data_IF_594703320417
#
_entry.id   IF_594703320417
#
_cell.length_a   1.000
_cell.length_b   1.000
_cell.length_c   1.000
_cell.angle_alpha   90.00
_cell.angle_beta   90.00
_cell.angle_gamma   90.00
#
_symmetry.space_group_name_H-M   'P 1'
#
loop_
_entity.id
_entity.type
_entity.pdbx_description
1 polymer ?
#
# COMPACT_ATOMS: atom_id res chain seq x y z
N UNK A 1 9.43 -1.60 13.95
CA UNK A 1 9.72 -1.31 12.42
C UNK A 1 8.83 -1.88 11.63
N UNK A 2 8.62 -1.31 10.37
CA UNK A 2 7.47 -1.45 9.65
C UNK A 2 6.79 0.25 9.19
N UNK A 3 7.34 0.95 8.74
CA UNK A 3 7.09 1.91 7.37
C UNK A 3 5.63 2.07 7.08
N UNK A 4 5.14 2.77 7.26
CA UNK A 4 3.74 2.99 6.51
C UNK A 4 3.59 4.24 5.73
N UNK A 5 3.81 4.66 4.46
CA UNK A 5 3.74 6.12 3.82
C UNK A 5 2.31 6.32 3.50
N UNK A 6 2.01 7.34 4.02
CA UNK A 6 0.62 7.53 3.56
C UNK A 6 0.81 8.92 3.06
N UNK A 7 -0.12 8.78 1.84
CA UNK A 7 0.13 10.23 1.03
C UNK A 7 -1.01 10.83 1.34
N UNK A 8 -1.33 11.89 1.82
CA UNK A 8 -2.76 13.03 1.42
C UNK A 8 -2.34 14.12 1.32
N UNK A 9 -2.10 14.41 0.58
CA UNK A 9 -1.62 16.06 0.23
C UNK A 9 -1.64 16.98 -1.03
N UNK A 10 -2.65 18.29 -1.12
CA UNK A 10 -3.59 19.00 -1.99
C UNK A 10 -3.48 19.82 -3.00
N UNK A 11 -3.79 20.19 -3.94
CA UNK A 11 -4.27 20.23 -5.03
C UNK A 11 -2.99 21.41 -5.35
N UNK A 12 -2.16 21.72 -6.64
CA UNK A 12 -1.06 22.46 -7.10
C UNK A 12 -1.91 24.15 -6.99
N UNK A 13 -1.32 24.41 -6.90
CA UNK A 13 -0.76 26.12 -7.23
C UNK A 13 0.47 26.31 -7.82
N UNK A 14 0.26 26.61 -9.57
CA UNK A 14 1.05 26.54 -10.37
C UNK A 14 2.31 27.33 -10.08
N UNK A 15 3.76 26.95 -9.65
CA UNK A 15 4.56 27.74 -9.67
C UNK A 15 5.60 27.43 -10.76
N UNK A 16 5.97 27.68 -12.04
CA UNK A 16 6.91 27.74 -13.05
C UNK A 16 8.05 27.26 -12.55
N UNK A 17 8.88 25.98 -12.55
CA UNK A 17 10.23 26.13 -12.21
C UNK A 17 10.68 26.77 -13.23
N UNK A 18 11.11 28.12 -13.33
CA UNK A 18 12.59 28.34 -13.84
C UNK A 18 13.82 27.18 -13.70
N UNK A 19 13.88 26.61 -14.79
CA UNK A 19 15.31 25.13 -15.46
C UNK A 19 16.39 26.38 -14.69
N UNK A 20 17.24 26.09 -13.89
CA UNK A 20 18.44 26.60 -13.74
C UNK A 20 19.42 26.08 -14.48
N UNK A 21 19.46 26.94 -15.60
CA UNK A 21 20.91 26.55 -16.89
C UNK A 21 22.22 26.58 -16.33
N UNK A 22 22.75 25.39 -15.77
CA UNK A 22 24.26 25.26 -15.19
C UNK A 22 24.83 25.71 -16.21
N UNK A 23 25.42 27.32 -16.07
CA UNK A 23 26.43 27.38 -16.84
C UNK A 23 27.80 27.12 -16.14
N UNK A 24 28.01 26.13 -17.03
CA UNK A 24 30.02 25.42 -16.82
C UNK A 24 30.81 26.93 -16.97
N UNK A 25 30.96 27.35 -15.63
CA UNK A 25 32.28 27.57 -15.88
C UNK A 25 33.77 27.00 -16.28
N UNK A 26 34.51 27.90 -17.26
CA UNK A 26 35.49 27.54 -18.06
C UNK A 26 36.49 28.28 -17.16
N UNK A 27 37.79 27.69 -16.76
CA UNK A 27 38.80 28.28 -16.77
C UNK A 27 39.14 29.45 -17.35
N UNK A 28 39.02 31.09 -16.56
CA UNK A 28 40.39 31.51 -17.06
C UNK A 28 41.08 32.66 -15.86
N UNK A 29 41.97 32.86 -16.12
CA UNK A 29 43.50 33.18 -15.15
C UNK A 29 42.90 34.48 -14.50
N UNK A 30 43.64 34.63 -12.77
CA UNK A 30 43.44 35.39 -12.07
C UNK A 30 44.28 36.97 -12.31
N UNK A 31 43.42 37.80 -12.82
CA UNK A 31 43.74 39.33 -12.60
C UNK A 31 43.02 39.92 -13.42
N UNK A 32 42.23 40.62 -12.41
CA UNK A 32 41.14 42.21 -12.73
C UNK A 32 40.49 42.20 -11.51
N UNK A 33 40.95 43.32 -11.05
CA UNK A 33 40.09 44.83 -10.43
C UNK A 33 39.21 44.98 -11.11
N UNK A 34 38.05 44.30 -11.16
CA UNK A 34 36.58 45.44 -11.53
C UNK A 34 35.79 45.09 -10.31
N UNK A 35 35.24 46.10 -10.25
CA UNK A 35 34.03 46.21 -8.93
C UNK A 35 32.33 45.31 -9.38
N UNK A 36 32.52 44.56 -8.95
CA UNK A 36 31.47 43.69 -8.75
C UNK A 36 30.13 45.07 -8.77
N UNK A 37 29.53 45.36 -9.26
CA UNK A 37 28.30 46.50 -8.55
C UNK A 37 27.57 45.93 -7.61
N UNK A 38 27.37 46.79 -6.82
CA UNK A 38 26.90 46.18 -5.22
C UNK A 38 25.14 45.87 -5.50
N UNK A 39 24.40 46.24 -6.80
CA UNK A 39 23.26 45.97 -6.87
C UNK A 39 22.92 44.39 -7.05
N UNK A 40 24.21 43.99 -8.17
CA UNK A 40 23.58 42.17 -8.43
C UNK A 40 23.87 41.60 -7.12
N UNK A 41 24.45 41.59 -6.14
CA UNK A 41 25.09 40.78 -5.30
C UNK A 41 23.62 40.85 -3.99
N UNK A 42 23.29 41.91 -4.13
CA UNK A 42 21.80 42.52 -3.19
C UNK A 42 20.73 41.65 -4.07
N UNK A 43 20.45 41.60 -4.70
CA UNK A 43 19.19 40.99 -5.89
C UNK A 43 19.65 39.80 -5.56
N UNK A 44 20.92 39.23 -5.54
CA UNK A 44 20.73 37.53 -5.24
C UNK A 44 20.56 37.26 -4.01
N UNK A 45 21.08 38.05 -2.92
CA UNK A 45 21.11 37.74 -1.44
C UNK A 45 19.07 37.56 -1.36
N UNK A 46 18.63 38.65 -1.74
CA UNK A 46 17.08 38.91 -1.83
C UNK A 46 16.33 37.49 -2.40
N UNK A 47 16.70 37.25 -3.92
CA UNK A 47 16.50 36.20 -3.69
C UNK A 47 16.41 34.52 -3.32
N UNK A 48 17.99 34.76 -2.48
CA UNK A 48 17.88 33.28 -1.73
C UNK A 48 17.21 33.76 -0.35
N UNK A 49 16.84 35.28 0.13
CA UNK A 49 15.79 34.85 0.86
C UNK A 49 14.72 34.30 1.34
N UNK A 50 13.81 35.03 0.14
CA UNK A 50 12.32 34.98 -0.78
C UNK A 50 12.36 33.34 -0.79
N UNK A 51 13.62 32.50 -1.69
CA UNK A 51 13.54 31.19 -1.51
C UNK A 51 13.36 30.36 -0.35
N UNK A 52 14.32 30.87 0.33
CA UNK A 52 14.45 30.13 1.73
C UNK A 52 13.01 30.37 2.74
N UNK A 53 12.82 31.33 2.42
CA UNK A 53 11.13 31.52 3.06
C UNK A 53 9.86 31.06 2.46
N UNK A 54 9.63 30.56 0.81
CA UNK A 54 8.99 29.81 0.39
C UNK A 54 9.58 28.47 0.90
N UNK A 55 10.49 28.19 0.82
CA UNK A 55 10.97 26.91 1.61
C UNK A 55 10.48 26.29 3.08
N UNK A 56 10.78 27.75 4.01
CA UNK A 56 10.29 27.28 5.31
C UNK A 56 8.82 27.04 5.38
N UNK A 57 7.62 27.98 4.31
CA UNK A 57 6.62 27.61 4.49
C UNK A 57 5.84 26.34 3.69
N UNK A 58 6.68 25.88 2.86
CA UNK A 58 6.48 24.21 2.37
C UNK A 58 7.00 23.30 3.23
N UNK A 59 7.85 23.47 4.07
CA UNK A 59 8.24 22.87 5.20
C UNK A 59 6.94 22.79 6.41
N UNK A 60 6.63 23.98 6.54
CA UNK A 60 5.29 24.13 7.22
C UNK A 60 4.33 23.06 7.02
N UNK A 61 3.81 23.28 6.31
CA UNK A 61 2.31 22.69 4.65
C UNK A 61 2.93 21.36 5.29
N UNK A 62 4.03 20.81 4.96
CA UNK A 62 4.25 19.44 5.12
C UNK A 62 4.11 18.73 6.39
N UNK A 63 4.79 19.59 7.02
CA UNK A 63 4.71 19.16 8.96
C UNK A 63 3.12 18.83 9.36
N UNK A 64 2.42 20.43 9.21
CA UNK A 64 0.54 19.87 9.14
C UNK A 64 -0.01 18.91 8.47
N UNK A 65 0.21 18.38 7.20
CA UNK A 65 0.14 17.43 6.06
C UNK A 65 0.10 16.14 6.80
N UNK A 66 1.77 15.85 7.11
CA UNK A 66 2.42 14.42 8.72
C UNK A 66 1.34 14.85 9.22
N UNK A 67 1.12 15.66 10.28
CA UNK A 67 0.57 15.77 11.57
C UNK A 67 -1.47 15.17 11.06
N UNK A 68 -2.11 16.04 10.15
CA UNK A 68 -3.18 15.41 9.67
C UNK A 68 -3.79 13.82 9.19
N UNK A 69 -2.47 13.53 8.03
CA UNK A 69 -2.11 12.01 7.87
C UNK A 69 -1.99 11.19 9.22
N UNK A 70 -0.99 11.14 10.07
CA UNK A 70 -0.99 10.54 11.74
C UNK A 70 -2.51 10.62 12.47
N UNK A 71 -3.34 11.83 12.17
CA UNK A 71 -4.56 11.84 12.64
C UNK A 71 -5.43 10.65 12.06
N UNK A 72 -5.64 10.81 10.44
CA UNK A 72 -5.99 9.87 9.83
C UNK A 72 -5.82 8.34 9.95
N UNK A 73 -4.53 7.92 9.85
CA UNK A 73 -3.95 6.46 10.07
C UNK A 73 -4.73 5.82 11.37
N UNK A 74 -4.52 6.66 12.26
CA UNK A 74 -4.79 6.55 13.93
C UNK A 74 -6.26 6.65 13.66
N UNK A 75 -7.43 6.87 13.55
CA UNK A 75 -9.04 6.82 12.94
C UNK A 75 -8.87 5.35 12.13
N UNK A 76 -8.07 5.44 11.08
CA UNK A 76 -8.58 4.33 10.27
C UNK A 76 -8.07 2.68 11.11
N UNK A 77 -7.25 2.70 11.29
CA UNK A 77 -7.01 1.87 12.62
C UNK A 77 -8.07 1.14 13.87
N UNK A 78 -8.66 2.07 14.40
CA UNK A 78 -9.62 2.24 15.23
C UNK A 78 -10.85 1.75 14.29
N UNK A 79 -11.06 2.40 13.02
CA UNK A 79 -12.35 1.76 12.07
C UNK A 79 -11.61 0.15 11.87
N UNK A 80 -10.46 -0.36 11.59
CA UNK A 80 -10.42 -1.51 11.47
C UNK A 80 -10.70 -2.92 12.54
N UNK A 81 -10.53 -2.20 13.51
CA UNK A 81 -10.68 -3.07 15.06
C UNK A 81 -11.95 -3.12 15.25
N UNK A 82 -12.54 -2.13 15.40
CA UNK A 82 -14.45 -1.85 15.50
C UNK A 82 -15.13 -2.22 14.86
N UNK A 83 -14.44 -3.12 13.18
CA UNK A 83 -14.94 -4.18 12.25
C UNK A 83 -14.27 -5.76 12.30
N UNK A 84 -12.83 -5.38 12.88
CA UNK A 84 -12.78 -6.64 13.65
C UNK A 84 -13.63 -7.25 14.67
N UNK A 85 -14.03 -6.53 15.86
CA UNK A 85 -14.72 -6.85 16.88
C UNK A 85 -15.90 -7.01 16.19
N UNK A 86 -16.99 -6.33 15.12
CA UNK A 86 -17.91 -7.04 14.93
C UNK A 86 -18.03 -8.23 14.12
N UNK A 87 -16.84 -8.60 13.14
CA UNK A 87 -16.72 -9.81 12.74
C UNK A 87 -16.56 -11.00 13.58
N UNK A 88 -15.79 -10.70 14.57
CA UNK A 88 -15.70 -11.89 15.67
C UNK A 88 -17.07 -12.06 16.39
N UNK A 89 -18.06 -10.85 16.35
CA UNK A 89 -19.22 -11.00 17.51
C UNK A 89 -20.64 -12.01 16.64
N UNK A 90 -19.69 -11.37 15.20
CA UNK A 90 -21.40 -11.88 14.23
C UNK A 90 -20.87 -13.51 13.77
N UNK A 91 -19.26 -13.73 13.90
CA UNK A 91 -18.90 -14.91 13.91
C UNK A 91 -19.17 -15.91 15.09
N UNK A 92 -19.44 -15.56 16.24
CA UNK A 92 -19.61 -15.65 17.27
C UNK A 92 -21.12 -16.17 17.31
N UNK A 93 -22.07 -15.44 16.63
CA UNK A 93 -23.77 -15.59 16.68
C UNK A 93 -23.62 -16.75 15.94
N UNK A 94 -23.49 -16.62 14.45
CA UNK A 94 -23.02 -17.74 13.62
C UNK A 94 -23.02 -19.22 13.83
N UNK A 95 -21.92 -19.21 14.98
CA UNK A 95 -21.69 -20.76 15.36
C UNK A 95 -22.80 -21.37 16.54
N UNK A 96 -23.44 -20.04 16.91
CA UNK A 96 -24.76 -20.04 17.99
C UNK A 96 -25.99 -20.72 17.34
N UNK A 97 -25.99 -20.21 16.04
CA UNK A 97 -27.16 -20.39 15.20
C UNK A 97 -26.87 -22.55 14.21
N UNK A 98 -25.52 -22.61 14.33
CA UNK A 98 -24.94 -23.62 13.67
C UNK A 98 -25.44 -24.83 15.14
N UNK A 99 -24.80 -24.58 15.75
CA UNK A 99 -25.71 -25.48 17.36
C UNK A 99 -26.68 -25.69 17.40
N UNK A 100 -27.88 -24.80 17.08
CA UNK A 100 -29.28 -24.77 17.17
C UNK A 100 -29.93 -25.31 15.69
N UNK A 101 -28.85 -24.62 14.54
CA UNK A 101 -29.48 -26.16 13.39
C UNK A 101 -29.06 -27.35 13.40
N UNK A 102 -28.29 -27.90 14.01
CA UNK A 102 -27.60 -29.13 14.38
C UNK A 102 -28.75 -30.30 14.72
N UNK A 103 -29.56 -29.22 16.24
CA UNK A 103 -31.11 -30.04 16.57
C UNK A 103 -31.80 -30.19 15.84
N UNK A 104 -32.31 -29.12 14.55
CA UNK A 104 -33.53 -29.32 14.15
C UNK A 104 -33.26 -30.93 13.34
N UNK A 105 -32.72 -31.77 13.05
CA UNK A 105 -32.70 -33.07 12.42
C UNK A 105 -32.99 -34.19 13.64
N UNK A 106 -32.91 -33.75 14.45
CA UNK A 106 -33.00 -34.46 15.63
C UNK A 106 -34.18 -34.32 16.52
N UNK A 107 -35.01 -33.23 16.09
CA UNK A 107 -36.41 -32.66 16.23
C UNK A 107 -37.43 -33.33 15.67
N UNK A 108 -37.12 -33.16 14.10
CA UNK A 108 -37.70 -33.70 13.11
C UNK A 108 -37.76 -35.25 13.30
N UNK A 109 -36.67 -35.88 13.32
CA UNK A 109 -36.80 -37.17 13.34
C UNK A 109 -37.76 -37.68 14.70
N UNK A 110 -37.58 -37.02 16.15
CA UNK A 110 -38.29 -37.45 16.92
C UNK A 110 -40.10 -37.09 17.11
N UNK A 111 -40.33 -35.94 16.18
CA UNK A 111 -41.74 -35.20 15.43
C UNK A 111 -42.87 -36.82 14.84
N UNK A 112 -41.53 -37.14 13.75
CA UNK A 112 -41.45 -38.10 12.68
C UNK A 112 -42.09 -39.34 13.79
N UNK A 113 -41.82 -40.02 14.38
CA UNK A 113 -41.96 -40.90 15.99
C UNK A 113 -42.81 -40.52 16.35
N UNK A 114 -42.77 -39.35 16.77
CA UNK A 114 -44.23 -39.49 17.77
C UNK A 114 -45.63 -39.56 16.90
N UNK A 115 -45.51 -39.03 15.73
CA UNK A 115 -46.74 -39.15 14.51
C UNK A 115 -46.60 -40.57 14.63
N UNK A 116 -45.86 -41.54 13.78
CA UNK A 116 -45.85 -42.72 14.10
C UNK A 116 -46.96 -43.50 15.06
N UNK A 117 -46.16 -42.92 16.45
CA UNK A 117 -46.75 -44.12 17.49
C UNK A 117 -48.32 -43.17 18.29
N UNK A 118 -48.91 -42.27 17.85
CA UNK A 118 -49.77 -41.38 17.14
C UNK A 118 -51.14 -41.80 16.11
N UNK A 119 -50.52 -42.41 15.18
CA UNK A 119 -51.60 -42.93 14.38
C UNK A 119 -51.60 -44.62 14.96
N UNK A 120 -50.62 -44.79 15.24
CA UNK A 120 -50.83 -46.29 15.97
C UNK A 120 -51.65 -46.53 16.56
N UNK A 121 -51.68 -45.30 17.99
CA UNK A 121 -52.83 -45.49 19.27
C UNK A 121 -53.89 -45.58 18.12
N UNK A 122 -54.04 -44.22 17.24
CA UNK A 122 -55.27 -43.73 16.41
C UNK A 122 -56.13 -45.53 15.75
N UNK A 123 -54.96 -46.10 14.98
CA UNK A 123 -55.31 -47.43 14.64
C UNK A 123 -55.24 -48.68 15.10
N UNK A 124 -55.09 -48.74 16.40
CA UNK A 124 -55.14 -50.13 17.26
C UNK A 124 -56.27 -49.75 18.12
N UNK A 125 -57.80 -50.55 17.44
CA UNK A 125 -58.94 -50.79 18.44
C UNK A 125 -58.82 -52.08 18.83
N UNK A 126 -58.14 -51.70 20.50
CA UNK A 126 -58.68 -52.53 21.43
C UNK A 126 -59.48 -52.11 23.25
N UNK A 127 -60.09 -51.94 23.22
CA UNK A 127 -61.08 -52.36 24.49
C UNK A 127 -60.62 -51.29 25.62
N UNK A 128 -61.30 -49.83 24.87
CA UNK A 128 -61.41 -48.52 26.04
C UNK A 128 -62.45 -47.83 25.57
N UNK A 129 -63.64 -48.46 25.18
CA UNK A 129 -64.88 -47.45 25.63
C UNK A 129 -65.22 -47.35 27.12
N UNK A 130 -65.78 -46.38 27.13
CA UNK A 130 -65.63 -45.34 28.74
C UNK A 130 -64.35 -44.34 28.94
N UNK A 131 -63.90 -43.63 29.05
CA UNK A 131 -63.56 -42.09 29.26
C UNK A 131 -63.53 -41.29 28.39
N UNK A 132 -64.21 -41.22 27.23
CA UNK A 132 -64.67 -39.66 27.09
C UNK A 132 -65.72 -38.93 27.17
N UNK A 133 -66.50 -39.92 28.06
CA UNK A 133 -67.74 -38.82 28.35
C UNK A 133 -67.84 -38.40 30.12
N UNK A 134 -66.20 -37.93 30.81
CA UNK A 134 -66.04 -37.85 31.92
C UNK A 134 -65.05 -36.13 32.59
N UNK A 135 -64.83 -35.26 31.09
CA UNK A 135 -64.39 -34.07 31.33
C UNK A 135 -65.41 -33.27 30.85
N UNK A 136 -66.45 -33.33 30.89
CA UNK A 136 -67.11 -32.11 30.59
C UNK A 136 -67.83 -31.90 31.93
N UNK A 137 -67.36 -31.66 32.98
CA UNK A 137 -67.56 -31.27 34.72
C UNK A 137 -67.09 -30.95 35.74
N UNK A 138 -65.77 -29.85 35.50
CA UNK A 138 -65.55 -28.92 36.41
C UNK A 138 -65.73 -27.37 36.32
N UNK A 139 -66.47 -27.09 36.58
CA UNK A 139 -66.67 -25.45 36.87
C UNK A 139 -65.82 -25.11 37.78
N UNK A 140 -65.55 -23.91 37.89
CA UNK A 140 -65.07 -22.78 38.77
C UNK A 140 -63.91 -21.53 38.32
N UNK A 141 -63.81 -20.39 38.47
CA UNK A 141 -64.48 -19.71 38.02
C UNK A 141 -63.50 -18.00 37.82
N UNK A 142 -63.89 -16.77 36.92
CA UNK A 142 -63.79 -16.19 36.42
C UNK A 142 -62.60 -15.31 37.23
N UNK A 143 -62.17 -14.74 36.74
CA UNK A 143 -61.76 -13.16 37.23
C UNK A 143 -60.17 -12.73 35.99
N UNK A 144 -60.57 -11.22 35.30
CA UNK A 144 -60.19 -10.39 34.82
C UNK A 144 -58.65 -10.48 34.30
N UNK A 145 -57.88 -10.07 33.15
CA UNK A 145 -58.26 -8.47 32.24
C UNK A 145 -57.48 -8.18 31.64
N UNK A 146 -57.78 -8.21 30.25
CA UNK A 146 -56.94 -7.49 29.19
C UNK A 146 -57.02 -8.02 27.97
N UNK A 147 -58.01 -8.19 26.90
CA UNK A 147 -57.08 -7.75 25.35
C UNK A 147 -56.48 -6.69 25.12
N UNK A 148 -55.81 -6.83 24.23
CA UNK A 148 -56.28 -7.11 22.53
C UNK A 148 -55.72 -7.80 21.47
N UNK A 149 -56.18 -8.70 20.94
CA UNK A 149 -56.06 -8.49 18.95
C UNK A 149 -54.88 -9.25 18.49
N UNK A 150 -54.77 -9.97 17.21
CA UNK A 150 -55.17 -9.99 16.06
C UNK A 150 -55.50 -11.30 15.78
N UNK A 151 -56.70 -11.06 15.00
CA UNK A 151 -57.25 -12.28 14.19
C UNK A 151 -57.02 -12.61 12.46
N UNK A 152 -56.66 -13.52 11.73
CA UNK A 152 -57.78 -14.52 10.98
C UNK A 152 -56.93 -14.94 10.07
N UNK A 153 -57.07 -15.72 9.40
CA UNK A 153 -58.24 -16.93 9.61
C UNK A 153 -57.97 -17.69 8.12
N UNK A 154 -58.62 -18.92 8.25
CA UNK A 154 -58.99 -19.64 6.68
C UNK A 154 -57.80 -20.27 6.44
N UNK A 155 -57.64 -21.51 6.06
CA UNK A 155 -58.48 -22.85 5.94
C UNK A 155 -58.84 -23.28 4.47
N UNK A 156 -58.01 -24.17 3.63
CA UNK A 156 -58.65 -25.21 3.39
C UNK A 156 -57.52 -26.23 2.40
N UNK A 157 -58.01 -27.35 3.18
CA UNK A 157 -58.67 -28.96 2.17
C UNK A 157 -57.61 -28.89 0.81
N UNK A 158 -56.66 -30.27 1.14
CA UNK A 158 -56.74 -31.59 0.77
C UNK A 158 -56.47 -32.45 -0.63
N UNK A 159 -56.33 -33.84 -0.67
CA UNK A 159 -55.00 -34.24 -0.84
C UNK A 159 -54.78 -34.70 -1.92
N UNK A 160 -53.82 -34.74 -3.19
CA UNK A 160 -53.07 -36.20 -3.46
C UNK A 160 -52.06 -36.58 -3.63
N UNK A 161 -51.84 -37.99 -3.65
CA UNK A 161 -50.80 -39.03 -3.89
C UNK A 161 -50.23 -38.60 -4.92
N UNK A 162 -48.84 -39.01 -4.96
CA UNK A 162 -47.92 -40.52 -5.48
C UNK A 162 -46.46 -39.72 -5.68
N UNK A 163 -45.75 -40.17 -4.70
CA UNK A 163 -44.55 -41.91 -4.87
C UNK A 163 -43.52 -41.34 -5.61
N UNK A 164 -42.32 -41.64 -4.92
CA UNK A 164 -41.27 -42.13 -5.77
C UNK A 164 -40.33 -41.50 -6.61
N UNK A 165 -38.82 -41.70 -7.24
CA UNK A 165 -37.73 -42.14 -5.96
C UNK A 165 -36.30 -41.50 -6.27
N UNK A 166 -35.50 -41.54 -5.66
CA UNK A 166 -34.17 -41.95 -5.64
C UNK A 166 -33.00 -41.25 -6.39
N UNK A 167 -32.52 -40.34 -6.22
CA UNK A 167 -31.28 -40.70 -6.43
C UNK A 167 -29.81 -40.18 -5.73
N UNK A 168 -29.14 -41.08 -4.29
CA UNK A 168 -28.09 -41.03 -3.66
C UNK A 168 -26.95 -40.76 -5.30
N UNK A 169 -26.36 -39.55 -4.73
CA UNK A 169 -24.97 -39.41 -5.19
C UNK A 169 -23.59 -38.96 -4.29
N UNK A 170 -23.59 -39.69 -3.60
CA UNK A 170 -22.29 -39.66 -2.75
C UNK A 170 -21.11 -39.21 -3.77
N UNK A 171 -20.23 -38.73 -2.77
CA UNK A 171 -18.12 -38.95 -2.60
C UNK A 171 -18.13 -37.47 -3.28
N UNK A 172 -17.21 -36.45 -2.62
CA UNK A 172 -16.38 -36.60 -1.44
C UNK A 172 -15.00 -35.91 -2.23
N UNK A 173 -14.36 -34.86 -2.24
CA UNK A 173 -13.17 -33.77 -2.22
C UNK A 173 -12.50 -34.46 -1.31
N UNK A 174 -11.22 -34.73 -1.99
CA UNK A 174 -9.74 -35.34 -1.06
C UNK A 174 -8.92 -33.69 -0.14
N UNK A 175 -9.08 -34.62 1.11
CA UNK A 175 -8.31 -33.65 2.52
C UNK A 175 -6.84 -34.06 2.03
N UNK A 176 -5.85 -33.04 2.21
CA UNK A 176 -4.17 -33.08 2.51
C UNK A 176 -4.02 -34.05 3.60
N UNK A 177 -2.95 -34.94 3.06
CA UNK A 177 -2.22 -35.90 4.24
C UNK A 177 -0.89 -35.28 4.17
N UNK A 178 -0.42 -34.95 5.25
CA UNK A 178 1.30 -34.86 5.73
C UNK A 178 1.64 -36.05 6.36
N UNK A 179 2.90 -36.17 5.91
CA UNK A 179 3.95 -36.86 7.03
C UNK A 179 5.39 -37.14 7.03
N UNK A 180 5.80 -36.62 8.00
CA UNK A 180 6.68 -36.68 8.23
C UNK A 180 8.47 -37.69 8.12
N UNK A 181 9.14 -37.21 6.98
CA UNK A 181 10.57 -37.28 7.49
C UNK A 181 11.74 -38.64 7.12
N UNK A 182 12.65 -38.76 7.11
CA UNK A 182 13.70 -38.20 6.94
C UNK A 182 15.02 -37.72 5.82
N UNK A 183 16.08 -36.69 6.25
CA UNK A 183 16.89 -36.58 5.68
C UNK A 183 17.44 -37.07 4.52
N UNK A 184 18.07 -36.17 2.95
CA UNK A 184 18.97 -36.23 2.55
C UNK A 184 19.17 -34.92 1.70
N UNK A 185 20.74 -33.87 2.45
CA UNK A 185 20.75 -32.22 1.57
C UNK A 185 21.13 -32.79 0.50
N UNK A 186 20.57 -31.13 0.07
CA UNK A 186 21.20 -30.64 -1.48
C UNK A 186 20.04 -29.78 -1.13
N UNK A 187 20.54 -28.17 -2.12
CA UNK A 187 20.16 -27.13 -1.98
C UNK A 187 19.02 -27.05 -3.24
N UNK A 188 17.73 -27.52 -2.60
CA UNK A 188 16.36 -27.15 -3.63
C UNK A 188 15.93 -25.60 -4.06
N UNK A 189 16.80 -24.70 -4.48
CA UNK A 189 16.61 -23.50 -5.02
C UNK A 189 14.65 -23.49 -5.27
N UNK A 190 14.13 -22.82 -4.44
CA UNK A 190 12.76 -22.58 -4.45
C UNK A 190 12.89 -21.46 -5.50
N UNK A 191 12.41 -22.07 -6.74
CA UNK A 191 11.99 -21.28 -7.91
C UNK A 191 10.96 -20.90 -7.37
N UNK A 192 10.92 -19.92 -7.54
CA UNK A 192 9.25 -18.90 -7.24
C UNK A 192 8.16 -19.25 -7.68
N UNK A 193 7.18 -19.88 -8.16
CA UNK A 193 6.14 -19.99 -8.42
C UNK A 193 5.47 -19.06 -8.61
N UNK A 194 5.48 -18.15 -9.86
CA UNK A 194 5.05 -16.87 -10.54
C UNK A 194 3.43 -17.64 -10.92
N UNK A 195 2.29 -17.69 -9.63
CA UNK A 195 1.60 -18.28 -9.88
C UNK A 195 0.67 -17.38 -10.75
N UNK A 196 0.80 -17.98 -12.14
CA UNK A 196 -0.18 -17.38 -13.18
C UNK A 196 -1.55 -17.78 -12.65
N UNK A 197 -2.80 -16.48 -11.64
CA UNK A 197 -3.67 -16.80 -11.97
C UNK A 197 -4.78 -16.49 -13.44
N UNK A 198 -5.09 -17.97 -13.45
CA UNK A 198 -5.73 -18.05 -14.41
C UNK A 198 -7.37 -16.82 -13.96
N UNK A 199 -6.99 -15.94 -15.52
CA UNK A 199 -7.83 -14.99 -15.65
C UNK A 199 -8.75 -15.56 -16.18
N UNK A 200 -10.00 -16.22 -15.62
CA UNK A 200 -11.09 -17.03 -16.25
C UNK A 200 -12.19 -15.66 -16.89
N UNK A 201 -11.30 -15.46 -18.48
CA UNK A 201 -12.25 -14.52 -19.16
C UNK A 201 -13.18 -15.16 -19.70
N UNK A 202 -14.26 -15.89 -18.89
CA UNK A 202 -15.52 -16.15 -19.54
C UNK A 202 -15.88 -14.44 -19.90
N UNK A 203 -15.57 -14.44 -21.42
CA UNK A 203 -16.63 -13.51 -21.85
C UNK A 203 -17.68 -14.10 -22.11
N UNK A 204 -18.82 -13.54 -21.52
CA UNK A 204 -20.47 -13.54 -21.17
C UNK A 204 -20.75 -13.55 -22.74
N UNK A 205 -21.16 -14.98 -23.51
CA UNK A 205 -21.23 -14.52 -25.06
C UNK A 205 -22.89 -14.61 -24.31
N UNK A 206 -23.21 -13.46 -24.56
CA UNK A 206 -24.83 -12.99 -24.82
C UNK A 206 -25.49 -13.90 -26.34
N UNK A 207 -26.29 -14.58 -25.98
CA UNK A 207 -26.42 -15.35 -27.24
C UNK A 207 -26.96 -13.92 -28.52
N UNK A 208 -27.01 -14.43 -29.44
CA UNK A 208 -27.24 -13.34 -30.52
C UNK A 208 -28.82 -12.62 -30.51
N UNK A 209 -29.83 -13.91 -29.67
CA UNK A 209 -31.00 -13.21 -29.66
C UNK A 209 -31.27 -12.24 -28.04
N UNK A 210 -30.19 -12.69 -27.06
CA UNK A 210 -30.21 -11.81 -26.38
C UNK A 210 -29.87 -10.23 -26.33
N UNK A 211 -28.75 -10.88 -27.64
CA UNK A 211 -28.20 -9.43 -27.76
C UNK A 211 -28.90 -8.47 -29.30
N UNK A 212 -29.87 -9.35 -29.76
CA UNK A 212 -30.81 -8.83 -30.66
C UNK A 212 -32.03 -8.25 -29.61
N UNK A 213 -32.39 -8.84 -28.40
CA UNK A 213 -33.50 -8.48 -27.68
C UNK A 213 -33.04 -7.02 -26.72
N UNK A 214 -31.84 -6.93 -26.47
CA UNK A 214 -31.17 -5.98 -25.82
C UNK A 214 -31.22 -4.82 -26.76
N UNK A 215 -30.78 -4.94 -27.98
CA UNK A 215 -30.63 -3.99 -28.88
C UNK A 215 -32.04 -3.44 -29.61
N UNK A 216 -33.27 -4.00 -29.50
CA UNK A 216 -34.29 -4.07 -30.09
C UNK A 216 -35.06 -3.05 -28.96
N UNK A 217 -34.64 -3.73 -27.36
CA UNK A 217 -35.08 -3.03 -26.28
C UNK A 217 -34.33 -1.09 -26.29
N UNK A 218 -32.74 -1.45 -27.07
CA UNK A 218 -32.21 -0.32 -26.49
C UNK A 218 -32.94 0.82 -27.75
N UNK A 219 -32.98 0.07 -28.69
CA UNK A 219 -33.86 0.59 -29.98
C UNK A 219 -35.06 1.30 -29.62
N UNK A 220 -36.07 0.67 -28.64
CA UNK A 220 -37.36 1.36 -28.21
C UNK A 220 -37.14 2.26 -27.00
N UNK A 221 -36.11 1.88 -26.66
CA UNK A 221 -35.77 3.14 -25.03
C UNK A 221 -34.90 3.92 -25.64
N UNK A 222 -34.08 4.12 -27.08
CA UNK A 222 -33.80 5.20 -27.13
C UNK A 222 -34.96 6.28 -28.28
N UNK A 223 -36.07 5.46 -28.95
CA UNK A 223 -37.15 6.23 -29.45
C UNK A 223 -37.69 6.64 -28.01
N UNK A 224 -37.65 6.06 -27.13
CA UNK A 224 -38.58 6.89 -25.59
C UNK A 224 -37.74 7.98 -25.11
N UNK A 225 -36.44 7.82 -25.38
CA UNK A 225 -35.79 8.94 -24.23
C UNK A 225 -35.45 10.30 -24.84
N UNK A 226 -35.98 9.99 -26.50
CA UNK A 226 -35.63 11.14 -27.58
C UNK A 226 -37.34 12.43 -27.24
N UNK A 227 -37.55 12.11 -26.16
CA UNK A 227 -39.34 13.01 -25.68
C UNK A 227 -38.83 14.00 -24.45
N UNK A 228 -37.98 15.32 -24.45
CA UNK A 228 -38.36 15.71 -23.47
C UNK A 228 -39.84 16.66 -23.49
N UNK A 229 -40.02 16.71 -22.63
CA UNK A 229 -41.42 17.01 -22.03
C UNK A 229 -42.95 16.67 -22.67
N UNK A 230 -43.11 16.52 -23.95
CA UNK A 230 -43.77 16.25 -24.79
C UNK A 230 -43.69 15.40 -25.82
N UNK A 231 -43.77 13.85 -25.06
CA UNK A 231 -43.72 12.08 -26.08
C UNK A 231 -45.70 12.56 -26.69
N UNK A 232 -45.90 12.75 -28.35
CA UNK A 232 -47.29 12.91 -28.81
C UNK A 232 -48.08 11.24 -27.91
N UNK A 233 -49.23 11.76 -27.95
CA UNK A 233 -49.85 10.71 -27.44
C UNK A 233 -50.09 9.34 -28.54
N UNK A 234 -49.51 10.16 -29.84
CA UNK A 234 -49.48 8.85 -30.74
C UNK A 234 -48.51 8.04 -30.83
N UNK A 235 -47.51 8.25 -30.42
CA UNK A 235 -46.13 7.21 -30.36
C UNK A 235 -46.83 6.55 -29.21
N UNK A 236 -47.38 6.87 -27.87
CA UNK A 236 -47.51 5.99 -26.97
C UNK A 236 -48.94 5.07 -27.27
N UNK A 237 -49.57 5.79 -27.85
CA UNK A 237 -51.13 4.86 -28.74
C UNK A 237 -50.21 3.55 -29.71
N UNK A 238 -49.39 3.69 -30.09
CA UNK A 238 -48.64 2.76 -31.17
C UNK A 238 -47.95 1.65 -30.57
N UNK A 239 -47.17 2.09 -29.41
CA UNK A 239 -46.85 1.23 -28.47
C UNK A 239 -47.32 0.20 -27.29
N UNK A 240 -48.76 0.67 -27.28
CA UNK A 240 -49.83 0.21 -26.29
C UNK A 240 -50.76 -0.28 -27.54
N UNK A 241 -51.01 -0.57 -28.70
CA UNK A 241 -51.97 -1.25 -29.92
C UNK A 241 -51.03 -2.48 -29.98
N UNK A 242 -49.34 -2.65 -29.65
CA UNK A 242 -49.00 -3.79 -30.15
C UNK A 242 -48.67 -4.80 -29.30
N UNK A 243 -49.26 -4.28 -28.06
CA UNK A 243 -49.10 -5.23 -26.90
C UNK A 243 -50.85 -5.76 -26.47
N UNK A 244 -51.73 -4.60 -27.25
CA UNK A 244 -53.28 -4.68 -27.17
C UNK A 244 -53.73 -5.55 -27.53
N UNK A 245 -53.51 -7.21 -27.15
CA UNK A 245 -54.63 -8.18 -27.03
C UNK A 245 -55.29 -8.41 -26.05
N UNK A 246 -56.06 -7.74 -25.76
CA UNK A 246 -57.35 -8.43 -25.17
C UNK A 246 -57.42 -8.35 -23.25
N UNK A 247 -56.58 -7.95 -22.75
CA UNK A 247 -56.76 -8.20 -21.16
C UNK A 247 -56.43 -6.84 -20.43
N UNK A 248 -57.34 -5.78 -19.85
CA UNK A 248 -57.30 -5.05 -18.74
C UNK A 248 -56.42 -3.73 -18.66
N UNK A 249 -57.11 -2.64 -18.62
CA UNK A 249 -56.17 -1.29 -17.81
C UNK A 249 -55.27 -1.55 -16.96
N UNK A 250 -55.10 -2.65 -15.99
CA UNK A 250 -53.96 -2.83 -15.46
C UNK A 250 -52.71 -3.58 -16.44
N UNK A 251 -52.56 -3.61 -18.00
CA UNK A 251 -51.58 -4.28 -18.33
C UNK A 251 -50.57 -3.19 -18.63
N UNK A 252 -51.70 -1.80 -19.05
CA UNK A 252 -51.06 -1.04 -19.52
C UNK A 252 -50.50 -0.40 -18.77
N UNK A 253 -50.63 0.42 -17.09
CA UNK A 253 -50.25 0.50 -16.13
C UNK A 253 -49.13 -0.23 -15.63
N UNK A 254 -48.84 -1.35 -15.93
CA UNK A 254 -47.62 -2.36 -16.31
C UNK A 254 -46.33 -1.93 -16.64
N UNK A 255 -46.97 -1.83 -17.97
CA UNK A 255 -45.68 -0.99 -18.73
C UNK A 255 -45.22 0.03 -18.64
N UNK A 256 -46.23 1.23 -18.02
CA UNK A 256 -45.81 2.53 -17.91
C UNK A 256 -45.12 2.34 -16.94
N UNK A 257 -45.45 1.92 -16.00
CA UNK A 257 -44.74 1.58 -14.35
C UNK A 257 -43.40 0.71 -15.20
N UNK A 258 -43.02 -0.11 -16.09
CA UNK A 258 -41.93 -0.55 -16.02
C UNK A 258 -40.93 -0.01 -16.92
N UNK A 259 -41.60 1.23 -17.67
CA UNK A 259 -40.87 2.40 -18.52
C UNK A 259 -40.15 3.32 -17.63
N UNK A 260 -41.26 3.66 -16.63
CA UNK A 260 -40.78 4.68 -15.57
C UNK A 260 -39.44 3.96 -14.80
N UNK A 261 -39.58 2.92 -14.26
CA UNK A 261 -37.98 2.61 -13.76
C UNK A 261 -37.29 1.91 -14.49
N UNK A 262 -37.07 1.44 -16.18
CA UNK A 262 -35.99 1.32 -17.24
C UNK A 262 -35.44 2.64 -17.33
N UNK A 263 -36.23 3.52 -17.52
CA UNK A 263 -35.86 5.35 -18.01
C UNK A 263 -35.25 5.80 -16.38
N UNK A 264 -35.32 5.13 -15.27
CA UNK A 264 -34.69 5.95 -13.74
C UNK A 264 -33.47 5.17 -13.41
N UNK A 265 -33.59 3.71 -13.82
CA UNK A 265 -32.46 2.90 -13.76
C UNK A 265 -31.72 3.49 -14.69
N UNK A 266 -31.56 3.86 -15.86
CA UNK A 266 -31.25 4.10 -17.31
C UNK A 266 -30.23 5.39 -16.61
N UNK A 267 -30.75 6.65 -16.57
CA UNK A 267 -30.25 7.58 -15.37
C UNK A 267 -29.30 7.41 -14.68
N UNK A 268 -29.41 6.29 -13.42
CA UNK A 268 -28.47 5.51 -12.60
C UNK A 268 -27.57 5.40 -13.23
N UNK A 269 -27.50 4.18 -14.08
CA UNK A 269 -26.67 3.66 -14.68
C UNK A 269 -25.36 4.98 -15.28
N UNK A 270 -26.20 5.85 -16.10
CA UNK A 270 -25.69 6.84 -16.42
C UNK A 270 -24.58 7.67 -15.48
N UNK A 271 -25.37 8.09 -14.33
CA UNK A 271 -24.27 8.63 -13.15
C UNK A 271 -23.20 7.96 -12.64
N UNK A 272 -23.87 6.34 -12.82
CA UNK A 272 -22.73 5.81 -12.00
C UNK A 272 -21.39 5.35 -12.94
N UNK A 273 -21.68 5.55 -14.39
CA UNK A 273 -20.62 5.83 -15.50
C UNK A 273 -19.85 6.76 -15.51
N UNK A 274 -20.31 7.70 -15.27
CA UNK A 274 -20.06 9.47 -14.67
C UNK A 274 -19.06 8.96 -13.98
N UNK A 275 -19.61 8.71 -12.78
CA UNK A 275 -18.56 8.86 -11.69
C UNK A 275 -17.59 8.03 -11.13
N UNK A 276 -17.92 6.84 -12.13
CA UNK A 276 -16.84 6.19 -12.71
C UNK A 276 -15.59 6.18 -13.32
N UNK A 277 -16.11 7.14 -14.63
CA UNK A 277 -14.83 7.41 -15.13
C UNK A 277 -13.90 9.04 -14.64
N UNK A 278 -15.03 9.51 -14.23
CA UNK A 278 -13.96 10.46 -12.97
C UNK A 278 -13.25 10.36 -11.87
N UNK A 279 -13.51 8.87 -11.42
CA UNK A 279 -12.65 8.55 -10.37
C UNK A 279 -11.36 7.80 -11.37
N UNK A 280 -11.81 7.19 -12.54
CA UNK A 280 -10.36 6.59 -13.25
C UNK A 280 -9.64 7.39 -13.46
N UNK A 281 -9.62 8.86 -14.23
CA UNK A 281 -9.17 10.00 -14.51
C UNK A 281 -8.36 10.68 -13.16
N UNK A 282 -9.18 10.83 -11.76
CA UNK A 282 -8.35 11.22 -10.68
C UNK A 282 -6.83 9.80 -10.43
N UNK A 283 -7.27 8.60 -10.70
CA UNK A 283 -6.80 7.60 -10.31
C UNK A 283 -5.11 7.75 -11.51
N UNK A 284 -5.32 8.32 -12.67
CA UNK A 284 -4.69 8.20 -13.70
C UNK A 284 -3.96 8.89 -13.84
N UNK A 285 -4.51 10.35 -12.96
CA UNK A 285 -3.93 11.66 -12.58
C UNK A 285 -2.81 11.42 -11.55
N UNK A 286 -3.13 10.54 -10.35
CA UNK A 286 -2.60 10.26 -9.11
C UNK A 286 -1.54 9.43 -9.72
N UNK A 287 -1.59 8.24 -10.47
CA UNK A 287 -0.62 7.50 -10.93
C UNK A 287 0.64 8.54 -11.73
N UNK A 288 0.06 9.36 -12.37
CA UNK A 288 1.36 10.07 -13.24
C UNK A 288 1.95 10.97 -12.54
N UNK A 289 1.41 11.44 -11.37
CA UNK A 289 1.80 12.22 -9.93
C UNK A 289 2.65 11.50 -9.61
N UNK A 290 2.87 9.85 -9.05
CA UNK A 290 3.79 9.21 -8.28
C UNK A 290 4.65 8.48 -8.81
N UNK A 291 4.32 8.54 -10.63
CA UNK A 291 5.36 8.27 -11.23
C UNK A 291 6.75 9.22 -11.50
N UNK A 292 6.07 10.67 -11.50
CA UNK A 292 6.94 11.65 -11.81
C UNK A 292 8.16 11.76 -10.14
N UNK A 293 6.76 11.47 -9.42
CA UNK A 293 7.65 11.49 -7.96
C UNK A 293 8.92 10.37 -7.83
N UNK A 294 8.65 9.57 -8.30
CA UNK A 294 9.69 8.09 -8.50
C UNK A 294 10.75 8.55 -9.48
N UNK A 295 10.32 8.93 -10.22
CA UNK A 295 11.63 9.64 -11.71
C UNK A 295 12.55 10.32 -10.57
N UNK A 296 11.82 11.33 -9.98
CA UNK A 296 12.86 12.35 -8.92
C UNK A 296 13.30 11.97 -8.03
N UNK A 297 13.17 11.11 -7.75
CA UNK A 297 13.72 10.40 -6.55
C UNK A 297 14.55 9.29 -7.07
N UNK A 298 14.81 8.82 -8.13
CA UNK A 298 16.11 8.02 -8.89
C UNK A 298 17.15 9.17 -9.07
N UNK A 299 16.67 10.42 -9.89
CA UNK A 299 17.77 11.09 -10.04
C UNK A 299 18.40 11.76 -8.89
N UNK A 300 17.68 11.79 -7.84
CA UNK A 300 18.45 12.34 -6.31
C UNK A 300 19.26 11.22 -6.00
N UNK A 301 18.62 9.78 -5.64
CA UNK A 301 19.65 8.72 -5.00
C UNK A 301 20.61 8.80 -6.09
N UNK A 302 20.70 8.82 -7.70
CA UNK A 302 21.99 9.44 -8.33
C UNK A 302 23.14 10.06 -7.79
N UNK A 303 22.11 11.10 -7.43
CA UNK A 303 22.80 12.51 -7.07
C UNK A 303 23.49 12.07 -5.79
N UNK A 304 23.17 11.59 -4.83
CA UNK A 304 23.45 10.93 -4.07
C UNK A 304 24.92 10.15 -3.47
N UNK A 305 24.42 8.90 -4.65
CA UNK A 305 25.40 8.22 -5.17
C UNK A 305 26.75 8.42 -5.12
N UNK A 306 26.73 9.73 -6.14
CA UNK A 306 27.84 10.42 -6.91
C UNK A 306 28.40 11.03 -5.48
N UNK A 307 27.98 11.61 -4.91
CA UNK A 307 28.37 12.21 -3.47
C UNK A 307 29.36 11.67 -2.75
N UNK A 308 28.52 10.47 -2.41
CA UNK A 308 28.98 9.03 -1.52
C UNK A 308 30.23 8.57 -2.06
N UNK A 309 30.44 8.61 -3.56
CA UNK A 309 31.40 8.11 -4.35
C UNK A 309 32.48 8.89 -3.68
N UNK A 310 32.42 10.30 -4.10
CA UNK A 310 33.30 11.63 -3.55
C UNK A 310 33.76 11.52 -2.53
N UNK A 311 33.33 11.33 -1.62
CA UNK A 311 33.58 10.82 -0.05
C UNK A 311 34.13 10.03 0.22
N UNK A 312 33.89 9.20 -0.58
CA UNK A 312 34.87 7.68 -0.09
C UNK A 312 36.39 8.04 -1.09
N UNK A 313 36.20 8.70 -1.73
CA UNK A 313 37.88 8.55 -2.27
C UNK A 313 37.90 9.51 -1.73
N UNK A 314 37.97 10.43 -1.12
CA UNK A 314 38.31 11.95 0.19
C UNK A 314 38.70 11.08 1.56
N UNK A 315 37.43 10.05 1.84
CA UNK A 315 37.90 9.16 2.67
C UNK A 315 39.53 8.46 3.07
N UNK A 316 39.33 7.69 1.14
CA UNK A 316 40.51 7.05 1.15
C UNK A 316 41.76 7.86 1.13
N UNK A 317 41.94 9.27 0.54
CA UNK A 317 42.66 10.17 0.57
C UNK A 317 43.18 10.48 1.63
N UNK A 318 42.41 11.05 2.78
CA UNK A 318 42.72 11.23 4.09
C UNK A 318 43.27 10.15 4.64
N UNK A 319 42.66 8.78 4.62
CA UNK A 319 43.71 7.18 5.57
C UNK A 319 44.67 7.58 5.05
N UNK A 320 45.38 7.84 4.01
CA UNK A 320 46.68 7.94 2.97
C UNK A 320 47.65 8.76 3.58
N UNK A 321 47.21 9.74 4.15
CA UNK A 321 47.75 11.13 4.27
C UNK A 321 47.84 11.01 5.75
N UNK A 322 46.54 10.45 6.61
CA UNK A 322 46.68 10.06 8.22
C UNK A 322 48.34 8.83 7.71
N UNK A 323 47.90 7.90 7.46
CA UNK A 323 49.19 6.71 7.26
C UNK A 323 50.93 7.88 7.27
N UNK A 324 50.72 7.95 5.86
CA UNK A 324 51.80 9.07 5.57
C UNK A 324 52.12 9.76 6.94
N UNK A 325 51.56 10.54 7.29
CA UNK A 325 51.68 11.70 8.52
C UNK A 325 52.42 10.46 9.77
N UNK A 326 51.84 9.00 10.19
CA UNK A 326 52.21 9.06 11.51
C UNK A 326 53.92 8.10 10.74
N UNK A 327 53.90 7.65 9.49
CA UNK A 327 55.43 7.33 8.97
C UNK A 327 56.26 8.26 9.57
N UNK A 328 56.51 9.75 8.28
CA UNK A 328 57.09 10.73 9.13
C UNK A 328 57.43 11.17 10.41
N UNK A 329 56.20 11.31 11.30
CA UNK A 329 56.40 11.44 12.72
C UNK A 329 57.07 10.55 13.38
N UNK A 330 57.06 8.95 12.76
CA UNK A 330 57.90 7.93 13.51
C UNK A 330 59.28 8.39 12.94
N UNK A 331 59.34 8.99 11.69
CA UNK A 331 60.92 8.82 11.56
C UNK A 331 61.79 10.29 11.82
N UNK A 332 60.69 11.30 12.50
CA UNK A 332 61.49 12.78 12.70
C UNK A 332 61.50 12.28 14.35
N UNK A 333 60.69 11.27 15.04
CA UNK A 333 61.25 10.77 16.29
C UNK A 333 62.62 9.99 16.62
N UNK A 334 62.71 9.30 15.50
CA UNK A 334 64.08 8.66 15.83
C UNK A 334 65.24 10.08 15.33
N UNK A 335 64.92 10.81 14.25
CA UNK A 335 65.85 11.69 14.37
C UNK A 335 66.15 12.54 15.46
N UNK A 336 65.03 13.26 16.41
CA UNK A 336 65.29 13.64 17.49
C UNK A 336 66.03 12.97 18.54
N UNK A 337 65.72 11.33 18.34
CA UNK A 337 66.68 10.73 19.48
C UNK A 337 68.02 10.64 18.82
N UNK A 338 68.22 10.82 17.97
CA UNK A 338 69.87 10.86 17.24
C UNK A 338 70.39 12.64 17.16
N UNK A 339 69.80 13.24 18.16
CA UNK A 339 69.79 14.93 18.26
C UNK A 339 70.71 15.04 17.07
N UNK A 340 69.79 15.56 16.18
CA UNK A 340 70.51 15.35 14.60
C UNK A 340 70.31 17.31 14.59
N UNK A 341 71.47 17.87 14.32
CA UNK A 341 71.77 19.62 14.46
C UNK A 341 70.64 20.48 13.39
N UNK A 342 70.06 21.38 14.04
CA UNK A 342 69.39 22.34 13.53
C UNK A 342 69.34 22.97 12.15
N UNK A 343 70.67 22.80 11.77
CA UNK A 343 71.58 22.88 10.64
C UNK A 343 71.01 21.96 8.86
N UNK A 344 70.67 20.34 9.88
CA UNK A 344 70.79 19.51 8.84
C UNK A 344 69.31 19.42 8.83
N UNK A 345 68.48 19.52 9.94
CA UNK A 345 66.87 19.37 9.74
C UNK A 345 66.76 20.68 8.99
N UNK A 346 66.61 21.58 8.81
CA UNK A 346 67.14 22.80 7.75
C UNK A 346 67.03 22.72 6.39
N UNK A 347 68.29 22.07 6.46
CA UNK A 347 68.51 21.56 5.01
C UNK A 347 67.37 20.78 3.96
N UNK A 348 66.98 19.43 4.94
CA UNK A 348 65.96 18.50 4.73
C UNK A 348 64.68 18.99 3.93
N UNK A 349 64.11 20.11 5.06
CA UNK A 349 63.26 21.08 4.83
C UNK A 349 62.98 21.93 3.79
N UNK A 350 64.10 22.16 3.37
CA UNK A 350 64.19 23.06 2.16
C UNK A 350 64.00 22.05 1.11
N UNK A 351 65.01 21.17 0.66
CA UNK A 351 65.21 20.08 -0.02
C UNK A 351 63.48 19.88 -0.52
N UNK A 352 62.91 19.25 0.42
CA UNK A 352 62.06 19.23 0.76
C UNK A 352 61.02 19.83 -0.29
N UNK A 353 60.43 21.09 0.13
CA UNK A 353 59.81 22.36 -0.28
C UNK A 353 60.43 22.77 -1.76
N UNK A 354 61.71 22.44 -1.67
CA UNK A 354 62.37 23.00 -3.18
C UNK A 354 61.50 21.63 -4.21
N UNK A 355 61.66 20.53 -3.62
CA UNK A 355 61.08 19.20 -4.53
C UNK A 355 59.42 19.79 -4.87
N UNK A 356 59.11 20.27 -4.28
CA UNK A 356 57.72 20.62 -4.25
C UNK A 356 56.94 21.78 -4.62
N UNK A 357 58.35 22.50 -5.53
CA UNK A 357 57.66 24.09 -5.49
C UNK A 357 56.84 24.18 -7.08
N UNK A 358 56.58 22.60 -7.63
CA UNK A 358 55.41 22.96 -8.61
C UNK A 358 54.01 23.07 -8.60
N UNK A 359 53.84 24.72 -9.38
CA UNK A 359 52.33 25.26 -9.26
C UNK A 359 51.46 23.99 -9.53
N UNK A 360 51.28 23.16 -10.49
CA UNK A 360 50.22 22.58 -10.94
C UNK A 360 49.59 21.59 -9.76
N UNK A 361 49.92 21.12 -9.01
CA UNK A 361 49.39 19.93 -8.06
C UNK A 361 47.94 20.50 -7.11
N UNK A 362 47.13 20.46 -7.60
CA UNK A 362 45.87 20.43 -6.49
C UNK A 362 45.72 19.72 -5.25
N UNK A 363 44.83 19.50 -4.96
CA UNK A 363 44.11 18.67 -3.49
C UNK A 363 45.25 17.54 -3.45
N UNK A 364 46.17 16.91 -4.38
CA UNK A 364 47.21 15.93 -4.07
C UNK A 364 48.23 16.19 -3.29
N UNK A 365 48.23 17.76 -3.38
CA UNK A 365 50.09 18.32 -3.16
C UNK A 365 50.38 17.93 -1.42
N UNK A 366 49.50 17.40 -0.99
CA UNK A 366 50.08 17.28 0.95
C UNK A 366 50.36 16.03 0.67
N UNK A 367 49.54 15.25 -0.19
CA UNK A 367 50.92 13.63 0.17
C UNK A 367 51.46 13.95 -0.76
N UNK A 368 52.28 14.60 -1.60
CA UNK A 368 53.30 14.89 -1.88
C UNK A 368 54.26 15.75 -1.28
N UNK A 369 53.74 16.17 -0.70
CA UNK A 369 54.81 16.94 0.27
C UNK A 369 55.25 16.14 1.57
N UNK A 370 54.05 15.09 1.62
CA UNK A 370 54.52 13.99 2.92
C UNK A 370 55.44 12.89 2.20
N UNK A 371 55.25 12.73 1.06
CA UNK A 371 55.97 11.28 0.49
C UNK A 371 57.71 12.00 0.28
N UNK A 372 57.52 13.25 -0.55
CA UNK A 372 59.14 14.08 -0.53
C UNK A 372 59.66 13.94 0.92
N UNK A 373 58.68 14.60 1.87
CA UNK A 373 59.63 14.29 3.11
C UNK A 373 60.19 13.29 3.54
N UNK A 374 59.18 12.44 3.52
CA UNK A 374 59.50 10.76 3.92
C UNK A 374 60.49 10.38 3.04
N UNK A 375 60.63 11.00 1.94
CA UNK A 375 61.99 10.15 1.12
C UNK A 375 63.23 11.11 1.77
N UNK A 376 63.27 12.49 1.64
CA UNK A 376 64.55 13.09 2.60
C UNK A 376 64.35 12.91 4.00
N UNK A 377 63.69 12.62 4.39
CA UNK A 377 63.94 11.85 6.12
C UNK A 377 64.89 10.67 5.99
N UNK A 378 64.21 9.59 4.89
CA UNK A 378 64.83 8.15 4.73
C UNK A 378 66.24 8.19 4.06
N UNK A 379 66.41 8.90 3.09
CA UNK A 379 67.91 9.34 2.85
C UNK A 379 68.68 10.44 3.50
N UNK A 380 68.72 10.40 4.74
CA UNK A 380 69.20 11.14 5.96
C UNK A 380 70.40 9.70 6.39
N UNK A 381 71.51 9.83 6.10
CA UNK A 381 72.62 8.55 6.10
C UNK A 381 72.38 8.13 7.60
N UNK A 382 72.21 9.14 8.54
CA UNK A 382 72.23 8.49 10.20
C UNK A 382 71.35 8.22 10.25
N UNK A 383 69.97 7.93 9.41
CA UNK A 383 69.39 6.85 9.56
C UNK A 383 69.19 5.53 9.11
N UNK A 384 70.09 5.46 8.38
CA UNK A 384 70.64 4.27 7.24
C UNK A 384 71.88 3.32 7.94
N UNK A 385 72.65 4.14 9.33
CA UNK A 385 73.53 3.35 9.83
C UNK A 385 73.63 2.66 10.72
N UNK A 386 72.14 1.97 11.08
CA UNK A 386 71.95 1.22 12.37
C UNK A 386 71.10 0.28 12.44
N UNK A 387 71.47 -1.15 12.28
CA UNK A 387 70.82 -2.22 12.95
C UNK A 387 71.12 -2.61 13.77
N UNK A 388 70.79 -2.24 15.80
CA UNK A 388 71.00 -2.53 16.80
C UNK A 388 70.47 -2.52 17.46
N UNK A 389 69.90 -3.80 18.16
CA UNK A 389 69.18 -3.71 19.18
C UNK A 389 69.26 -3.64 20.27
N UNK A 390 68.24 -2.85 20.67
CA UNK A 390 67.60 -3.36 22.37
C UNK A 390 68.27 -2.60 23.62
N UNK A 391 67.63 -1.00 23.67
CA UNK A 391 67.22 -0.51 25.09
C UNK A 391 65.87 -0.53 25.75
N UNK A 392 65.06 -1.29 26.09
CA UNK A 392 64.18 -1.31 27.03
C UNK A 392 64.06 0.16 28.03
N UNK A 393 63.87 1.03 28.00
CA UNK A 393 63.63 1.70 28.94
C UNK A 393 62.20 2.78 28.74
N UNK A 394 61.71 1.93 29.31
CA UNK A 394 59.68 2.10 29.65
C UNK A 394 59.44 3.55 30.03
N UNK A 395 58.74 4.12 28.80
CA UNK A 395 57.66 5.03 29.09
C UNK A 395 56.45 5.15 28.17
N UNK A 396 55.53 4.46 28.83
CA UNK A 396 54.87 4.30 28.41
C UNK A 396 53.68 5.48 27.76
N UNK A 397 53.89 5.89 26.74
CA UNK A 397 53.02 7.42 26.01
C UNK A 397 51.93 6.30 25.81
N UNK A 398 51.05 5.70 25.93
CA UNK A 398 49.99 6.08 25.46
C UNK A 398 49.23 7.05 25.23
N UNK A 399 49.52 7.44 23.60
CA UNK A 399 49.08 8.06 22.90
C UNK A 399 47.56 7.28 22.15
N UNK A 400 46.74 7.61 22.91
CA UNK A 400 45.05 7.78 22.56
C UNK A 400 45.04 8.36 21.46
N UNK A 401 45.40 8.70 20.50
CA UNK A 401 44.72 9.73 19.60
C UNK A 401 43.88 8.63 18.79
N UNK A 402 43.01 8.45 19.64
CA UNK A 402 41.45 8.11 19.02
C UNK A 402 41.06 9.42 18.56
N UNK A 403 40.84 9.81 16.87
CA UNK A 403 39.86 10.56 16.44
C UNK A 403 39.07 9.69 16.05
N UNK A 404 37.68 9.46 17.10
CA UNK A 404 36.87 9.04 16.73
C UNK A 404 35.96 9.74 15.93
N UNK A 405 35.34 9.56 14.99
CA UNK A 405 34.59 9.67 13.86
C UNK A 405 33.12 10.07 14.40
#
# INVERSE_FOLDING_TARGET
VGLWKSHSGPPAEGGRFSGCRRVSARDSDPRGCGDEPPGETLLFRQALETELRSSQDALLALEDGNRQLKREQALMRRRVEEARQALLGSLAKVKELETKAGRVPLLQRRIRHLETELLHCRETPSSGSTLESEVSKLQVPSSGTGDPEYRSAGSSNGPNRRCCLNSQQDRHSPTGHSEAAPEHGEEQLFRSVEGQAASDEEEEKWTGEQQSQVAEVKKILTRLSCCGDRCDDKALKRLLLHFGGARGEESHGAVLQLLEKVTALSRQLQLKENQARKAQMDMDQMKDNLLLELQQKAEETELLHAELQMLETERVRLSLVEEKLMDVLQLLQQLRDLNVSRRSLGKILLSTLESCSDPQHGKAHILEVLNALYHELTACELLSTEPLTRTQSGQSLSNALLITC
#
